data_IF_021753473955
#
_entry.id   IF_021753473955
#
_cell.length_a   1.000
_cell.length_b   1.000
_cell.length_c   1.000
_cell.angle_alpha   90.00
_cell.angle_beta   90.00
_cell.angle_gamma   90.00
#
_symmetry.space_group_name_H-M   'P 1'
#
loop_
_entity.id
_entity.type
_entity.pdbx_description
1 polymer ?
#
# COMPACT_ATOMS: atom_id res chain seq x y z
N UNK A 1 3.90 6.94 -17.22
CA UNK A 1 2.65 6.48 -17.26
C UNK A 1 2.47 5.87 -15.39
N UNK A 2 1.11 5.81 -15.56
CA UNK A 2 0.76 4.71 -13.77
C UNK A 2 0.88 3.25 -14.45
N UNK A 3 1.54 2.70 -13.35
CA UNK A 3 1.84 1.71 -13.34
C UNK A 3 0.81 1.15 -12.22
N UNK A 4 -0.20 0.04 -12.53
CA UNK A 4 -0.97 -0.79 -11.53
C UNK A 4 -0.58 -2.06 -10.98
N UNK A 5 0.43 -2.15 -10.08
CA UNK A 5 0.87 -3.97 -9.44
C UNK A 5 -0.31 -4.39 -8.13
N UNK A 6 -0.46 -5.51 -8.23
CA UNK A 6 -1.42 -6.34 -7.61
C UNK A 6 -0.51 -7.22 -6.79
N UNK A 7 -0.57 -6.79 -5.48
CA UNK A 7 0.44 -8.19 -4.33
C UNK A 7 -0.59 -9.33 -4.02
N UNK A 8 -0.15 -10.28 -4.15
CA UNK A 8 -1.51 -11.38 -4.22
C UNK A 8 -0.60 -12.48 -3.02
N UNK A 9 -1.27 -13.25 -2.73
CA UNK A 9 -0.62 -14.21 -1.50
C UNK A 9 -1.66 -15.16 -1.27
N UNK A 10 -1.75 -16.65 -1.49
CA UNK A 10 -0.38 -17.42 -1.40
C UNK A 10 0.55 -17.29 -2.71
N UNK A 11 1.45 -17.46 -2.97
CA UNK A 11 2.60 -17.60 -3.79
C UNK A 11 2.09 -18.78 -4.81
N UNK A 12 0.97 -19.06 -5.44
CA UNK A 12 1.08 -20.59 -5.69
C UNK A 12 0.21 -20.06 -7.20
N UNK A 13 0.59 -21.30 -8.56
CA UNK A 13 -0.09 -20.95 -9.81
C UNK A 13 -1.73 -20.37 -9.74
N UNK A 14 -2.13 -21.64 -8.54
CA UNK A 14 -3.86 -21.67 -8.61
C UNK A 14 -3.92 -20.38 -8.06
N UNK A 15 -3.32 -19.55 -7.88
CA UNK A 15 -3.77 -17.65 -6.69
C UNK A 15 -3.52 -17.02 -8.01
N UNK A 16 -2.38 -17.39 -8.56
CA UNK A 16 -1.91 -16.29 -9.98
C UNK A 16 -2.80 -16.52 -11.18
N UNK A 17 -3.25 -17.58 -11.18
CA UNK A 17 -4.33 -18.24 -12.27
C UNK A 17 -5.76 -17.82 -11.93
N UNK A 18 -6.32 -17.39 -10.84
CA UNK A 18 -7.74 -16.69 -9.89
C UNK A 18 -7.35 -15.40 -10.25
N UNK A 19 -6.50 -15.02 -9.66
CA UNK A 19 -6.12 -13.56 -10.45
C UNK A 19 -6.38 -12.85 -11.58
N UNK A 20 -5.54 -13.24 -12.34
CA UNK A 20 -5.73 -13.67 -13.91
C UNK A 20 -6.89 -13.76 -14.77
N UNK A 21 -7.96 -14.72 -14.28
CA UNK A 21 -9.29 -14.96 -14.42
C UNK A 21 -9.92 -13.93 -14.19
N UNK A 22 -10.13 -13.27 -12.64
CA UNK A 22 -10.78 -11.47 -12.32
C UNK A 22 -10.40 -10.38 -12.99
N UNK A 23 -9.04 -10.03 -13.17
CA UNK A 23 -8.54 -9.24 -13.90
C UNK A 23 -9.31 -9.03 -15.59
N UNK A 24 -9.28 -10.23 -16.41
CA UNK A 24 -10.13 -10.86 -17.37
C UNK A 24 -11.18 -10.48 -17.22
N UNK A 25 -12.21 -11.11 -16.70
CA UNK A 25 -13.90 -10.45 -16.25
C UNK A 25 -13.82 -9.22 -15.79
N UNK A 26 -13.14 -7.91 -15.17
CA UNK A 26 -12.96 -6.92 -15.44
C UNK A 26 -12.76 -5.77 -16.12
N UNK A 27 -12.44 -6.49 -17.62
CA UNK A 27 -11.94 -6.35 -18.62
C UNK A 27 -10.11 -5.22 -18.13
N UNK A 28 -9.54 -5.49 -17.26
CA UNK A 28 -8.33 -5.12 -16.73
C UNK A 28 -7.17 -5.18 -17.14
N UNK A 29 -7.36 -6.53 -17.36
CA UNK A 29 -6.05 -8.18 -17.31
C UNK A 29 -4.39 -7.28 -17.61
N UNK A 30 -4.56 -6.49 -19.15
CA UNK A 30 -3.52 -5.50 -19.42
C UNK A 30 -2.58 -4.53 -19.12
N UNK A 31 -4.06 -3.85 -17.60
CA UNK A 31 -3.68 -2.52 -16.88
C UNK A 31 -2.61 -2.85 -15.42
N UNK A 32 -2.97 -4.12 -15.56
CA UNK A 32 -2.26 -4.75 -13.87
C UNK A 32 -1.17 -5.69 -14.29
N UNK A 33 0.02 -5.49 -13.36
CA UNK A 33 1.63 -6.74 -13.10
C UNK A 33 1.06 -7.44 -11.31
N UNK A 34 0.63 -8.36 -11.58
CA UNK A 34 0.56 -9.61 -10.57
C UNK A 34 1.87 -9.75 -10.45
N UNK A 35 2.43 -9.44 -9.21
CA UNK A 35 3.61 -9.46 -8.07
C UNK A 35 3.29 -10.95 -7.02
N UNK A 36 3.69 -11.50 -7.04
CA UNK A 36 3.47 -12.63 -5.80
C UNK A 36 4.50 -12.36 -4.26
N UNK A 37 3.78 -12.28 -3.31
CA UNK A 37 4.06 -12.05 -1.68
C UNK A 37 4.43 -13.66 -1.08
N UNK A 38 4.82 -13.12 -0.58
CA UNK A 38 5.18 -14.38 0.31
C UNK A 38 5.38 -15.83 -0.34
N UNK A 39 6.80 -16.39 -1.01
CA UNK A 39 6.63 -17.87 -1.57
C UNK A 39 7.95 -17.99 -0.93
N UNK A 40 7.13 -19.85 -0.48
CA UNK A 40 8.34 -20.49 0.35
C UNK A 40 7.93 -21.28 1.62
N UNK A 41 7.52 -22.19 1.32
CA UNK A 41 6.72 -23.16 2.35
C UNK A 41 7.72 -23.45 3.53
N UNK A 42 7.64 -22.25 4.51
CA UNK A 42 8.50 -22.58 5.60
C UNK A 42 7.46 -21.86 6.69
N UNK A 43 7.03 -21.95 7.90
CA UNK A 43 6.11 -21.78 8.99
C UNK A 43 6.14 -20.02 9.34
N UNK A 44 6.74 -18.91 8.83
CA UNK A 44 6.84 -17.90 9.36
C UNK A 44 6.62 -16.85 8.02
N UNK A 45 5.11 -16.46 7.99
CA UNK A 45 4.52 -15.74 7.05
C UNK A 45 5.43 -14.47 7.15
N UNK A 46 6.03 -14.03 5.91
CA UNK A 46 7.63 -12.14 6.13
C UNK A 46 6.01 -11.19 6.78
N UNK A 47 6.36 -10.62 7.59
CA UNK A 47 5.67 -9.22 8.23
C UNK A 47 5.62 -8.90 7.03
N UNK A 48 4.46 -7.88 7.32
CA UNK A 48 3.67 -7.16 6.19
C UNK A 48 4.74 -6.04 5.43
N UNK A 49 5.45 -5.89 6.73
CA UNK A 49 6.93 -4.65 6.25
C UNK A 49 8.15 -4.86 5.24
N UNK A 50 8.11 -6.76 5.73
CA UNK A 50 9.28 -7.09 4.95
C UNK A 50 8.35 -6.92 3.66
N UNK A 51 6.97 -7.22 3.81
CA UNK A 51 5.97 -7.48 2.12
C UNK A 51 6.63 -6.54 1.14
N UNK A 52 6.13 -5.23 1.83
CA UNK A 52 6.03 -4.02 1.01
C UNK A 52 7.04 -3.24 1.10
N UNK A 53 8.47 -3.38 1.54
CA UNK A 53 9.63 -3.27 1.26
C UNK A 53 9.69 -4.45 -0.28
N UNK A 54 10.05 -5.36 -0.26
CA UNK A 54 10.55 -6.19 -1.26
C UNK A 54 9.46 -5.48 -2.27
N UNK A 55 8.34 -5.36 -2.27
CA UNK A 55 7.70 -4.68 -3.16
C UNK A 55 7.66 -3.30 -3.95
N UNK A 56 7.92 -2.49 -3.02
CA UNK A 56 8.91 -1.08 -3.17
C UNK A 56 9.83 -1.60 -3.69
N UNK A 57 10.80 -2.73 -3.72
CA UNK A 57 12.17 -2.65 -4.29
C UNK A 57 11.85 -2.85 -5.69
N UNK A 58 11.39 -4.45 -6.32
CA UNK A 58 10.83 -4.49 -6.93
C UNK A 58 9.60 -3.81 -8.32
N UNK A 59 9.07 -2.87 -7.53
CA UNK A 59 8.75 -1.78 -8.39
C UNK A 59 9.27 -0.50 -8.67
N UNK A 60 10.75 -0.33 -8.31
CA UNK A 60 12.01 0.21 -8.32
C UNK A 60 12.75 0.10 -9.66
N UNK A 61 13.29 -1.87 -9.37
CA UNK A 61 14.43 -2.43 -10.04
C UNK A 61 13.85 -2.53 -11.42
N UNK A 62 12.67 -3.15 -11.54
CA UNK A 62 11.85 -4.37 -12.57
C UNK A 62 11.02 -2.89 -12.90
N UNK A 63 10.52 -2.53 -12.20
CA UNK A 63 9.13 -1.30 -13.19
C UNK A 63 9.79 0.18 -13.32
N UNK A 64 10.68 0.14 -13.29
CA UNK A 64 11.41 1.74 -13.21
C UNK A 64 10.68 2.56 -12.53
N UNK A 65 9.82 2.48 -11.59
CA UNK A 65 9.06 3.35 -10.72
C UNK A 65 9.69 4.23 -10.08
N UNK A 66 9.16 5.41 -9.75
CA UNK A 66 9.55 6.64 -8.98
C UNK A 66 9.19 6.61 -7.85
N UNK A 67 7.56 6.99 -7.85
CA UNK A 67 6.60 7.37 -6.67
C UNK A 67 5.95 6.25 -6.50
N UNK A 68 5.78 5.81 -5.51
CA UNK A 68 4.67 4.62 -5.19
C UNK A 68 3.77 4.65 -4.32
N UNK A 69 2.24 4.43 -4.35
CA UNK A 69 1.30 4.81 -3.51
C UNK A 69 0.84 3.08 -3.25
N UNK A 70 0.92 3.01 -2.13
CA UNK A 70 0.29 1.42 -1.36
C UNK A 70 -1.23 1.68 -1.04
N UNK A 71 -1.92 0.62 -1.23
CA UNK A 71 -3.75 0.88 -1.17
C UNK A 71 -3.81 -0.56 -0.58
N UNK A 72 -4.60 -0.64 0.95
CA UNK A 72 -5.50 -1.47 1.02
C UNK A 72 -6.61 -2.08 0.12
N UNK A 73 -6.95 -3.38 -0.02
CA UNK A 73 -8.24 -3.97 -1.15
C UNK A 73 -9.42 -4.02 -0.53
N UNK A 74 -9.80 -3.73 0.65
CA UNK A 74 -10.18 -3.49 2.13
C UNK A 74 -10.69 -1.99 1.65
N UNK A 75 -10.64 -1.10 1.89
CA UNK A 75 -11.08 0.36 1.89
C UNK A 75 -11.81 0.39 0.26
N UNK A 76 -13.23 0.09 0.15
CA UNK A 76 -13.98 0.20 -1.24
C UNK A 76 -14.24 1.48 -1.54
N UNK A 77 -14.27 2.42 -0.13
CA UNK A 77 -15.00 4.05 -0.23
C UNK A 77 -13.57 4.57 -0.37
N UNK A 78 -12.35 4.66 -0.67
CA UNK A 78 -11.31 5.20 -1.08
C UNK A 78 -11.52 5.90 -2.11
N UNK A 79 -11.57 7.41 -2.38
CA UNK A 79 -12.17 7.56 -3.77
C UNK A 79 -10.88 8.22 -4.21
N UNK A 80 -10.72 8.21 -5.67
CA UNK A 80 -9.57 8.35 -6.70
C UNK A 80 -9.34 9.67 -6.70
N UNK A 81 -9.75 10.73 -5.73
CA UNK A 81 -9.39 12.03 -5.28
C UNK A 81 -8.13 11.59 -4.51
N UNK A 82 -8.23 10.99 -3.79
CA UNK A 82 -7.13 10.46 -2.06
C UNK A 82 -6.23 10.31 -3.09
N UNK A 83 -6.05 9.34 -3.91
CA UNK A 83 -5.04 8.87 -4.49
C UNK A 83 -4.61 9.71 -5.89
N UNK A 84 -4.97 10.27 -6.43
CA UNK A 84 -4.87 11.61 -7.25
C UNK A 84 -3.65 12.66 -5.69
N UNK A 85 -4.72 12.74 -4.91
CA UNK A 85 -3.92 13.99 -3.61
C UNK A 85 -2.65 13.04 -3.31
N UNK A 86 -2.35 11.58 -3.17
CA UNK A 86 -1.09 11.42 -2.66
C UNK A 86 -0.19 11.26 -3.75
N UNK A 87 -0.18 10.98 -4.88
CA UNK A 87 0.57 11.11 -6.13
C UNK A 87 0.66 12.53 -6.05
N UNK A 88 0.22 13.51 -5.91
CA UNK A 88 0.61 14.97 -6.28
C UNK A 88 1.46 15.26 -4.72
N UNK A 89 1.19 14.99 -3.46
CA UNK A 89 1.52 15.44 -2.51
C UNK A 89 3.31 14.79 -2.61
N UNK A 90 3.33 13.47 -3.27
CA UNK A 90 4.53 12.62 -3.43
C UNK A 90 5.62 12.96 -4.69
N UNK A 91 5.11 14.32 -5.33
CA UNK A 91 6.13 15.49 -6.21
C UNK A 91 6.95 16.35 -5.09
N UNK A 92 6.57 16.59 -3.92
CA UNK A 92 7.16 17.07 -3.10
C UNK A 92 8.59 16.56 -2.43
N UNK A 93 9.73 16.51 -2.57
CA UNK A 93 10.78 16.17 -2.21
C UNK A 93 10.56 15.73 -0.71
N UNK A 94 10.60 14.77 -0.03
CA UNK A 94 10.87 14.18 1.15
C UNK A 94 9.33 14.11 2.31
N UNK A 95 8.08 14.51 0.92
CA UNK A 95 6.89 14.12 1.69
C UNK A 95 5.94 13.35 1.12
N UNK A 96 5.47 12.58 2.07
CA UNK A 96 4.80 11.33 2.24
C UNK A 96 3.51 11.74 2.06
N UNK A 97 2.34 10.61 2.13
CA UNK A 97 0.91 11.37 2.45
C UNK A 97 0.41 9.84 2.93
N UNK A 98 -0.37 9.90 4.16
CA UNK A 98 -1.14 8.99 4.92
C UNK A 98 -2.31 9.21 4.76
N UNK A 99 -3.14 8.12 4.81
CA UNK A 99 -4.66 7.87 4.94
C UNK A 99 -4.93 7.14 6.31
N UNK A 100 -5.73 7.53 7.34
CA UNK A 100 -5.63 6.56 8.32
C UNK A 100 -6.66 5.83 8.33
N UNK A 101 -7.03 5.03 8.74
CA UNK A 101 -7.96 4.13 9.14
C UNK A 101 -8.74 4.42 10.38
N UNK A 102 -9.98 4.05 10.81
CA UNK A 102 -10.66 4.08 11.49
C UNK A 102 -10.04 3.74 12.96
N UNK A 103 -9.93 2.32 12.58
CA UNK A 103 -8.80 1.03 13.76
C UNK A 103 -7.57 1.28 14.41
N UNK A 104 -7.13 2.64 13.60
CA UNK A 104 -5.92 3.28 14.15
C UNK A 104 -4.59 2.47 13.01
N UNK A 105 -5.32 2.10 11.79
CA UNK A 105 -3.98 1.31 10.39
C UNK A 105 -4.01 2.17 9.58
N UNK A 106 -3.89 2.15 8.71
CA UNK A 106 -3.86 2.90 7.28
C UNK A 106 -3.97 2.25 6.63
N UNK A 107 -5.28 3.20 5.21
CA UNK A 107 -5.78 2.79 4.21
C UNK A 107 -4.93 3.03 2.90
N UNK A 108 -3.98 4.11 2.80
CA UNK A 108 -3.51 4.62 1.79
C UNK A 108 -1.83 4.93 2.32
N UNK A 109 -0.82 4.87 1.47
CA UNK A 109 0.83 5.26 1.67
C UNK A 109 1.21 5.77 0.59
N UNK A 110 1.30 6.89 0.39
CA UNK A 110 2.31 7.38 -0.56
C UNK A 110 3.92 7.79 -0.45
N UNK A 111 4.79 7.65 -1.11
CA UNK A 111 5.81 7.72 -1.08
C UNK A 111 6.68 8.18 -2.17
N UNK A 112 7.53 9.28 -1.49
CA UNK A 112 7.97 10.08 -2.84
C UNK A 112 9.47 9.55 -3.65
N UNK A 113 9.46 9.49 -5.15
CA UNK A 113 10.68 9.16 -5.30
C UNK A 113 12.10 9.63 -4.76
N UNK A 114 12.38 10.26 -4.19
CA UNK A 114 14.04 10.81 -3.72
C UNK A 114 14.34 9.36 -2.86
N UNK A 115 13.17 8.71 -2.34
CA UNK A 115 13.39 7.37 -1.28
C UNK A 115 14.06 6.84 -2.29
N UNK A 116 14.27 6.22 -3.62
CA UNK A 116 14.28 5.03 -4.30
C UNK A 116 15.33 5.56 -5.67
N UNK A 117 16.04 7.25 -5.70
CA UNK A 117 16.78 7.67 -6.40
C UNK A 117 18.46 7.87 -6.26
N UNK A 118 18.18 7.43 -4.83
CA UNK A 118 19.86 7.81 -4.30
C UNK A 118 20.52 6.32 -3.33
N UNK A 119 21.41 5.83 -3.48
CA UNK A 119 22.26 4.59 -3.46
C UNK A 119 22.56 4.94 -1.38
N UNK A 120 22.80 6.47 -1.34
CA UNK A 120 22.66 6.79 -0.29
C UNK A 120 21.15 6.93 0.78
N UNK A 121 20.05 6.45 0.07
CA UNK A 121 18.76 5.99 0.55
C UNK A 121 18.38 4.48 1.36
N UNK A 122 19.49 3.77 0.91
CA UNK A 122 19.24 2.39 0.83
C UNK A 122 18.35 1.74 2.49
N UNK A 123 19.32 2.52 2.83
CA UNK A 123 18.84 2.12 4.51
C UNK A 123 17.71 2.84 4.75
N UNK A 124 17.60 4.21 4.59
CA UNK A 124 16.21 4.77 4.63
C UNK A 124 15.00 4.23 3.85
N UNK A 125 14.92 3.40 2.66
CA UNK A 125 14.17 2.82 1.99
C UNK A 125 13.81 1.30 3.11
N UNK A 126 14.82 0.69 3.58
CA UNK A 126 14.69 -0.35 4.17
C UNK A 126 14.16 -0.54 5.98
N UNK A 127 14.34 1.08 6.56
CA UNK A 127 13.48 1.93 7.34
C UNK A 127 12.46 1.73 7.33
N UNK A 128 11.51 2.15 6.06
CA UNK A 128 10.22 2.83 5.85
C UNK A 128 9.19 1.95 6.62
N UNK A 129 9.19 0.82 6.57
CA UNK A 129 8.84 0.01 7.35
C UNK A 129 9.25 -0.57 8.94
N UNK A 130 10.33 -0.47 8.87
CA UNK A 130 11.18 -0.60 10.10
C UNK A 130 10.58 -0.02 11.45
N UNK A 131 9.65 -0.91 12.35
CA UNK A 131 9.36 -0.99 13.72
C UNK A 131 8.19 0.08 13.75
N UNK A 132 6.81 -0.22 12.22
CA UNK A 132 5.81 -0.08 12.91
C UNK A 132 5.27 -1.33 13.59
N UNK A 133 3.93 -1.18 14.33
CA UNK A 133 3.41 -1.96 15.15
C UNK A 133 2.49 -2.22 13.93
N UNK A 134 2.70 -3.64 13.53
CA UNK A 134 0.98 -4.00 12.63
C UNK A 134 0.07 -4.66 13.81
N UNK A 135 -0.90 -4.11 13.08
CA UNK A 135 -2.24 -5.05 13.61
C UNK A 135 -2.42 -4.70 14.98
N UNK A 136 -2.56 -3.38 14.53
CA UNK A 136 -2.44 -2.62 16.34
C UNK A 136 -2.86 -1.08 16.34
N UNK A 137 -3.86 -0.52 16.88
CA UNK A 137 -4.70 1.03 16.76
C UNK A 137 -3.17 1.91 16.86
N UNK A 138 -2.06 1.43 17.04
CA UNK A 138 -0.79 2.38 16.58
C UNK A 138 -0.49 2.32 15.33
N UNK A 139 -0.50 1.38 14.57
CA UNK A 139 0.04 1.15 13.17
C UNK A 139 -0.09 2.56 12.63
N UNK A 140 -0.96 3.30 12.15
CA UNK A 140 -0.50 4.25 11.55
C UNK A 140 0.28 5.55 11.90
N UNK A 141 0.28 5.59 13.78
CA UNK A 141 0.81 6.71 14.08
C UNK A 141 2.26 6.00 14.49
N UNK A 142 2.87 4.56 14.08
CA UNK A 142 4.11 4.48 14.44
C UNK A 142 4.67 3.97 12.46
N UNK A 143 3.81 4.53 12.05
CA UNK A 143 4.03 4.23 10.16
C UNK A 143 4.67 6.03 10.43
N UNK A 144 4.12 6.81 10.48
CA UNK A 144 4.45 8.10 10.26
C UNK A 144 5.92 8.62 11.31
N UNK A 145 5.91 7.74 12.16
CA UNK A 145 6.87 7.97 12.64
C UNK A 145 8.60 7.02 12.15
N UNK A 146 8.10 6.01 11.47
CA UNK A 146 9.17 5.22 10.45
C UNK A 146 8.75 6.04 9.35
N UNK A 147 8.22 6.89 8.61
CA UNK A 147 8.84 7.97 7.87
C UNK A 147 9.35 9.13 8.04
N UNK A 148 9.24 9.61 9.07
CA UNK A 148 10.22 10.69 9.83
C UNK A 148 11.51 10.16 9.51
N UNK A 149 11.93 8.83 10.35
CA UNK A 149 13.13 8.24 10.38
C UNK A 149 14.12 8.02 9.24
N UNK A 150 13.21 7.35 7.95
CA UNK A 150 13.21 7.52 6.73
C UNK A 150 13.82 9.20 6.49
N UNK A 151 13.71 9.85 7.02
CA UNK A 151 13.91 11.33 6.47
C UNK A 151 13.14 12.01 5.50
N UNK A 152 11.71 11.64 5.88
CA UNK A 152 10.82 12.19 5.70
C UNK A 152 10.36 13.29 6.23
N UNK A 153 10.49 14.74 5.64
CA UNK A 153 9.94 15.99 6.64
C UNK A 153 8.63 16.48 6.63
N UNK A 154 7.27 15.62 5.94
CA UNK A 154 5.99 16.04 5.82
C UNK A 154 5.61 14.85 5.65
N UNK A 155 4.63 14.73 6.41
CA UNK A 155 3.69 13.70 6.45
C UNK A 155 2.19 14.06 6.40
N UNK A 156 1.88 14.17 5.15
CA UNK A 156 0.59 15.19 4.99
C UNK A 156 -0.57 13.78 5.45
N UNK A 157 -1.34 14.24 6.69
CA UNK A 157 -2.58 13.30 7.16
C UNK A 157 -4.03 13.81 5.92
N UNK A 158 -4.10 12.15 5.21
CA UNK A 158 -5.66 12.85 4.33
C UNK A 158 -6.61 12.12 5.64
N UNK A 159 -7.86 12.24 4.54
CA UNK A 159 -9.24 11.59 5.96
C UNK A 159 -9.16 10.39 6.23
N UNK A 160 -10.18 10.01 7.62
CA UNK A 160 -9.96 8.98 7.76
C UNK A 160 -11.06 7.66 7.03
N UNK A 161 -10.34 6.78 6.67
CA UNK A 161 -11.64 5.73 6.08
C UNK A 161 -11.85 4.42 6.79
N UNK A 162 -12.97 4.01 6.77
CA UNK A 162 -13.40 3.01 7.18
C UNK A 162 -12.94 1.53 6.34
N UNK A 163 -12.36 0.63 6.76
CA UNK A 163 -11.79 -0.14 6.18
C UNK A 163 -12.81 -1.47 6.44
N UNK A 164 -13.09 -2.68 5.60
CA UNK A 164 -14.21 -3.85 5.49
C UNK A 164 -13.17 -5.17 6.32
N UNK A 165 -12.86 -5.04 7.92
CA UNK A 165 -11.95 -6.10 7.92
C UNK A 165 -13.41 -7.35 8.73
N UNK A 166 -14.18 -7.29 8.95
CA UNK A 166 -15.58 -7.93 9.75
C UNK A 166 -16.52 -8.13 8.85
N UNK A 167 -17.49 -9.27 8.27
CA UNK A 167 -18.79 -9.20 7.88
C UNK A 167 -19.92 -7.90 8.30
N UNK A 168 -19.96 -6.96 9.56
CA UNK A 168 -20.42 -5.92 9.64
C UNK A 168 -19.58 -4.97 9.55
N UNK A 169 -18.70 -4.38 8.96
CA UNK A 169 -18.44 -3.73 8.27
C UNK A 169 -19.08 -3.51 6.77
N UNK A 170 -19.05 -4.73 6.09
CA UNK A 170 -19.83 -4.96 4.46
C UNK A 170 -21.31 -4.75 4.78
N UNK A 171 -21.67 -5.13 6.21
CA UNK A 171 -23.14 -4.12 5.86
C UNK A 171 -23.22 -2.74 6.13
N UNK A 172 -22.56 -2.38 7.31
CA UNK A 172 -22.49 -0.82 6.94
C UNK A 172 -21.87 -0.40 5.76
N UNK A 173 -21.19 -0.65 5.13
CA UNK A 173 -20.82 -0.22 4.22
C UNK A 173 -22.12 -0.31 3.16
N UNK A 174 -22.89 -1.47 2.87
CA UNK A 174 -23.88 -1.41 1.85
C UNK A 174 -24.82 -0.42 2.68
N UNK A 175 -25.23 0.01 3.71
CA UNK A 175 -26.37 1.26 4.14
C UNK A 175 -25.76 2.53 3.78
N UNK A 176 -23.90 2.77 3.61
CA UNK A 176 -23.76 3.90 3.80
C UNK A 176 -23.87 4.20 2.30
N UNK A 177 -23.41 3.14 1.11
CA UNK A 177 -23.62 3.41 -0.51
C UNK A 177 -25.18 3.26 -0.91
N UNK A 178 -26.48 3.06 0.19
CA UNK A 178 -27.29 3.28 -0.35
C UNK A 178 -27.84 4.86 0.50
N UNK A 179 -26.93 5.11 1.09
CA UNK A 179 -27.61 6.63 1.41
C UNK A 179 -27.01 7.57 0.65
N UNK A 180 -25.91 7.23 -0.06
CA UNK A 180 -25.44 8.37 -1.03
C UNK A 180 -25.77 8.44 -2.68
#
# INVERSE_FOLDING_TARGET
>A
ALRRVLLYAPATEEAAAGFTALLRELGEAQAWTLLPVGGGGDASSPELGAILTGAARHCQQELGCGRLVFIGSDCPELPPSELQAALHTCRTPHAAHLCPADDGGYVLLGVPRELFTSPARDAARASLFEGVRWSSSDTCSSQAQALGRAGLRTVVMGPTYHDCDEIGDVLGLELRLRAA
#
